data_IF_481538220651
#
_entry.id   IF_481538220651
#
_cell.length_a   1.000
_cell.length_b   1.000
_cell.length_c   1.000
_cell.angle_alpha   90.00
_cell.angle_beta   90.00
_cell.angle_gamma   90.00
#
_symmetry.space_group_name_H-M   'P 1'
#
loop_
_entity.id
_entity.type
_entity.pdbx_description
1 polymer ?
#
# COMPACT_ATOMS: atom_id res chain seq x y z
N UNK A 1 -11.18 3.79 -11.22
CA UNK A 1 -10.05 3.22 -12.74
C UNK A 1 -8.69 2.22 -12.48
N UNK A 2 -9.01 2.03 -11.09
CA UNK A 2 -7.54 0.75 -11.07
C UNK A 2 -8.07 -0.13 -11.62
N UNK A 3 -8.59 -0.74 -11.76
CA UNK A 3 -9.06 -2.13 -12.57
C UNK A 3 -9.14 -1.94 -14.28
N UNK A 4 -9.71 -1.38 -14.36
CA UNK A 4 -9.50 -0.46 -16.05
C UNK A 4 -8.15 -0.26 -16.21
N UNK A 5 -7.32 0.25 -15.62
CA UNK A 5 -5.91 -0.08 -15.90
C UNK A 5 -5.44 -1.43 -15.87
N UNK A 6 -5.47 -1.34 -14.88
CA UNK A 6 -4.60 -3.26 -14.77
C UNK A 6 -5.58 -3.97 -15.77
N UNK A 7 -6.29 -3.96 -16.73
CA UNK A 7 -6.93 -4.62 -17.39
C UNK A 7 -6.46 -3.89 -18.94
N UNK A 8 -6.01 -3.09 -19.11
CA UNK A 8 -5.58 -2.54 -20.11
C UNK A 8 -3.73 -2.31 -20.09
N UNK A 9 -2.82 -2.59 -19.00
CA UNK A 9 -1.83 -3.12 -18.55
C UNK A 9 -1.36 -4.35 -19.18
N UNK A 10 -0.11 -4.53 -20.55
CA UNK A 10 -0.24 -5.84 -21.07
C UNK A 10 1.00 -6.68 -20.24
N UNK A 11 1.39 -6.06 -19.33
CA UNK A 11 2.28 -6.61 -18.67
C UNK A 11 1.79 -7.56 -17.52
N UNK A 12 2.77 -8.77 -16.67
CA UNK A 12 2.36 -9.80 -15.97
C UNK A 12 2.24 -9.15 -14.56
N UNK A 13 3.31 -8.01 -14.44
CA UNK A 13 3.30 -7.26 -13.13
C UNK A 13 2.70 -5.94 -13.14
N UNK A 14 1.95 -5.46 -11.74
CA UNK A 14 1.94 -3.88 -11.85
C UNK A 14 2.21 -3.52 -10.54
N UNK A 15 2.48 -2.34 -10.67
CA UNK A 15 2.67 -1.32 -9.52
C UNK A 15 1.47 -0.82 -9.33
N UNK A 16 0.99 -0.98 -7.96
CA UNK A 16 0.07 0.32 -7.01
C UNK A 16 0.88 1.22 -7.10
N UNK A 17 0.65 2.53 -7.27
CA UNK A 17 1.43 4.04 -6.70
C UNK A 17 0.27 5.19 -6.79
N UNK A 18 0.64 6.15 -5.98
CA UNK A 18 -0.06 7.44 -6.80
C UNK A 18 0.66 8.11 -7.77
N UNK A 19 -0.20 8.69 -8.63
CA UNK A 19 0.27 9.33 -9.58
C UNK A 19 1.26 10.54 -9.73
N UNK A 20 1.43 10.97 -8.43
CA UNK A 20 2.61 12.40 -7.70
C UNK A 20 3.80 11.39 -7.26
N UNK A 21 3.43 10.22 -7.14
CA UNK A 21 5.29 9.50 -6.38
C UNK A 21 6.04 8.88 -7.39
N UNK A 22 7.28 9.83 -6.75
CA UNK A 22 8.55 9.20 -7.86
C UNK A 22 9.30 8.53 -7.41
N UNK A 23 9.70 7.49 -7.80
CA UNK A 23 10.42 6.10 -7.27
C UNK A 23 11.83 6.38 -7.13
N UNK A 24 12.54 5.69 -6.47
CA UNK A 24 14.11 5.56 -6.35
C UNK A 24 14.60 5.39 -7.43
N UNK A 25 16.26 5.33 -7.33
CA UNK A 25 16.73 5.19 -8.59
C UNK A 25 17.09 3.88 -8.89
N UNK A 26 16.66 3.33 -10.23
CA UNK A 26 16.80 1.93 -10.73
C UNK A 26 15.58 1.08 -10.30
N UNK A 27 14.58 1.44 -9.35
CA UNK A 27 13.46 0.75 -8.93
C UNK A 27 13.36 -0.32 -9.27
N UNK A 28 12.92 -0.33 -10.86
CA UNK A 28 12.14 -1.75 -11.75
C UNK A 28 13.68 -2.36 -11.79
N UNK A 29 14.77 -2.26 -11.89
CA UNK A 29 16.39 -3.26 -12.25
C UNK A 29 16.30 -3.49 -10.76
N UNK A 30 16.29 -2.94 -9.36
CA UNK A 30 16.74 -3.55 -8.15
C UNK A 30 15.75 -4.72 -8.27
N UNK A 31 13.78 -4.19 -8.23
CA UNK A 31 13.16 -5.10 -7.63
C UNK A 31 12.95 -6.24 -8.24
N UNK A 32 13.42 -6.40 -10.06
CA UNK A 32 13.44 -7.78 -10.65
C UNK A 32 13.86 -8.64 -10.21
N UNK A 33 15.07 -9.06 -9.54
CA UNK A 33 15.15 -10.42 -9.35
C UNK A 33 14.38 -10.89 -7.99
N UNK A 34 13.55 -10.01 -7.33
CA UNK A 34 13.18 -10.26 -6.73
C UNK A 34 11.32 -11.06 -6.99
N UNK A 35 10.97 -10.21 -8.02
CA UNK A 35 10.08 -10.49 -8.55
C UNK A 35 9.25 -11.50 -9.36
N UNK A 36 10.82 -11.82 -9.81
CA UNK A 36 10.62 -13.13 -10.60
C UNK A 36 10.32 -14.26 -9.35
N UNK A 37 10.09 -13.93 -8.37
CA UNK A 37 9.80 -15.26 -7.40
C UNK A 37 8.27 -15.42 -7.26
N UNK A 38 7.61 -14.29 -7.49
CA UNK A 38 6.28 -14.28 -7.61
C UNK A 38 5.39 -15.38 -8.66
N UNK A 39 6.61 -15.94 -9.84
CA UNK A 39 6.04 -16.56 -10.92
C UNK A 39 6.09 -17.73 -10.44
N UNK A 40 7.62 -17.90 -9.42
CA UNK A 40 8.10 -19.08 -9.46
C UNK A 40 8.14 -19.94 -8.26
N UNK A 41 7.97 -19.08 -7.23
CA UNK A 41 7.85 -19.98 -5.46
C UNK A 41 7.07 -19.29 -4.78
N UNK A 42 6.49 -18.06 -4.76
CA UNK A 42 5.67 -17.12 -3.75
C UNK A 42 4.09 -17.00 -4.52
N UNK A 43 3.32 -17.90 -4.66
CA UNK A 43 2.09 -18.19 -4.79
C UNK A 43 1.49 -17.41 -3.44
N UNK A 44 -0.03 -16.56 -3.86
CA UNK A 44 -0.34 -15.47 -3.19
C UNK A 44 0.46 -14.32 -2.35
N UNK A 45 1.50 -13.71 -3.01
CA UNK A 45 2.33 -13.06 -2.33
C UNK A 45 2.15 -11.55 -2.99
N UNK A 46 2.00 -10.49 -2.36
CA UNK A 46 2.61 -9.48 -3.19
C UNK A 46 4.17 -8.31 -2.31
N UNK A 47 4.47 -7.88 -2.69
CA UNK A 47 6.00 -7.28 -2.28
C UNK A 47 5.75 -5.74 -2.23
N UNK A 48 5.52 -5.10 -1.34
CA UNK A 48 5.17 -4.19 -0.17
C UNK A 48 6.86 -3.06 -0.45
N UNK A 49 6.47 -2.33 -0.76
CA UNK A 49 7.42 -1.26 -0.67
C UNK A 49 7.71 0.16 -0.22
N UNK A 50 8.25 0.92 0.83
CA UNK A 50 7.93 1.84 1.90
C UNK A 50 7.98 3.26 0.54
N UNK A 51 7.37 3.98 1.55
CA UNK A 51 6.95 5.31 0.76
C UNK A 51 7.04 6.52 1.61
N UNK A 52 7.69 7.38 1.25
CA UNK A 52 8.01 8.58 2.23
C UNK A 52 7.58 9.73 1.52
N UNK A 53 7.09 11.32 2.42
CA UNK A 53 7.35 12.10 2.08
C UNK A 53 8.46 12.83 2.81
N UNK A 54 8.41 13.78 1.76
CA UNK A 54 9.47 14.86 1.62
C UNK A 54 9.59 16.46 1.55
N UNK A 55 10.31 17.07 2.06
CA UNK A 55 10.12 18.42 1.30
C UNK A 55 10.15 19.01 0.31
N UNK A 56 8.92 19.33 0.44
CA UNK A 56 8.92 20.26 -1.21
C UNK A 56 10.02 21.22 -1.73
N UNK A 57 10.82 21.56 -0.65
CA UNK A 57 11.76 22.36 -0.68
C UNK A 57 13.49 21.90 -1.10
N UNK A 58 13.48 20.82 -0.73
CA UNK A 58 14.73 19.44 -0.80
C UNK A 58 14.63 19.11 -2.61
N UNK A 59 15.69 20.12 -2.98
CA UNK A 59 16.01 19.45 -4.49
C UNK A 59 18.03 19.33 -4.23
N UNK A 60 18.11 18.52 -4.88
CA UNK A 60 17.47 17.32 -5.41
C UNK A 60 16.59 16.21 -4.69
N UNK A 61 15.61 15.61 -5.47
CA UNK A 61 14.80 14.76 -4.27
C UNK A 61 15.59 13.80 -3.91
N UNK A 62 15.49 13.09 -3.15
CA UNK A 62 16.49 11.76 -2.04
C UNK A 62 15.68 10.73 -2.86
N UNK A 63 16.65 10.31 -4.78
CA UNK A 63 16.20 8.95 -4.93
C UNK A 63 17.23 8.06 -4.77
N UNK A 64 18.46 8.21 -3.96
CA UNK A 64 19.11 7.34 -3.52
C UNK A 64 19.02 6.59 -2.49
N UNK A 65 19.34 6.17 -1.52
CA UNK A 65 19.12 5.58 -0.04
C UNK A 65 19.76 6.63 1.32
N UNK A 66 20.82 6.69 0.57
CA UNK A 66 21.89 7.56 1.60
C UNK A 66 21.67 9.22 1.27
N UNK A 67 20.81 9.55 0.73
CA UNK A 67 20.34 10.69 0.39
C UNK A 67 18.60 10.92 0.84
N UNK A 68 17.80 9.34 1.11
CA UNK A 68 16.75 9.20 1.89
C UNK A 68 17.33 9.44 3.51
N UNK A 69 18.22 8.81 3.77
CA UNK A 69 18.60 8.61 5.39
C UNK A 69 19.53 10.25 5.48
N UNK A 70 20.02 11.16 4.98
CA UNK A 70 20.42 12.18 5.96
C UNK A 70 18.79 13.36 5.75
N UNK A 71 18.01 12.92 4.56
CA UNK A 71 16.75 13.85 4.60
C UNK A 71 15.97 13.26 6.10
N UNK A 72 15.93 12.18 6.13
CA UNK A 72 15.14 11.57 7.56
C UNK A 72 16.02 12.28 8.56
N UNK A 73 17.08 11.78 8.57
CA UNK A 73 17.75 12.37 10.03
C UNK A 73 17.89 14.08 9.85
N UNK A 74 17.81 14.76 8.58
CA UNK A 74 17.50 16.07 9.01
C UNK A 74 15.87 17.02 9.47
N UNK A 75 15.24 15.98 9.29
CA UNK A 75 13.72 15.91 9.53
C UNK A 75 12.88 16.59 8.23
N UNK A 76 13.77 16.41 7.01
CA UNK A 76 13.45 16.78 6.33
C UNK A 76 12.43 15.76 4.95
N UNK A 77 12.33 14.66 5.63
CA UNK A 77 11.58 13.59 5.11
C UNK A 77 11.07 12.94 6.31
N UNK A 78 9.58 12.20 5.95
CA UNK A 78 9.09 11.25 6.88
C UNK A 78 7.89 10.10 6.25
N UNK A 79 7.94 9.13 6.92
CA UNK A 79 6.90 7.83 6.64
C UNK A 79 6.01 8.89 6.55
N UNK A 80 5.64 8.47 5.00
CA UNK A 80 4.42 9.10 4.17
C UNK A 80 2.91 9.17 5.16
N UNK A 81 2.69 10.31 5.38
CA UNK A 81 1.12 10.41 6.30
C UNK A 81 1.52 10.33 7.48
N UNK A 82 3.11 10.11 8.09
CA UNK A 82 3.42 10.11 9.75
C UNK A 82 2.31 10.99 10.69
N UNK A 83 2.54 12.16 10.22
CA UNK A 83 1.55 13.62 11.01
C UNK A 83 0.54 13.24 10.80
N UNK A 84 -0.38 12.61 9.91
CA UNK A 84 -2.10 12.68 9.68
C UNK A 84 -2.71 11.64 9.79
N UNK A 85 -2.00 11.02 9.54
CA UNK A 85 -2.65 9.12 8.88
C UNK A 85 -1.79 8.13 9.65
N UNK A 86 -0.64 7.99 10.23
CA UNK A 86 0.28 6.93 10.67
C UNK A 86 -0.27 5.99 10.69
N UNK A 87 -1.05 5.77 11.69
CA UNK A 87 -1.52 4.34 11.32
C UNK A 87 -2.26 3.28 9.63
N UNK A 88 -2.38 4.13 9.00
CA UNK A 88 -2.53 3.47 7.78
C UNK A 88 -1.43 3.28 7.00
N UNK A 89 -0.37 3.97 7.30
CA UNK A 89 0.94 3.68 6.30
C UNK A 89 2.04 3.00 7.15
N UNK A 90 1.69 2.48 8.60
CA UNK A 90 2.94 1.95 9.54
C UNK A 90 3.59 0.89 8.73
N UNK A 91 4.72 0.46 7.92
CA UNK A 91 5.95 -0.72 8.03
C UNK A 91 6.58 0.08 9.32
N UNK A 92 6.67 -1.21 10.28
CA UNK A 92 8.18 -1.24 11.21
C UNK A 92 8.95 -1.43 10.69
N UNK A 93 9.99 -0.92 11.67
CA UNK A 93 11.49 -1.23 11.01
C UNK A 93 12.41 -0.80 10.03
N UNK A 94 11.90 1.00 10.00
CA UNK A 94 12.67 1.55 8.76
C UNK A 94 14.13 1.73 8.92
N UNK A 95 14.80 1.82 9.94
CA UNK A 95 16.07 2.05 10.41
C UNK A 95 16.66 0.69 9.88
N UNK A 96 16.22 -0.21 10.52
CA UNK A 96 16.90 -1.94 10.47
C UNK A 96 16.59 -1.79 8.74
N UNK A 97 15.73 -1.79 8.35
CA UNK A 97 15.47 -2.01 6.67
C UNK A 97 16.43 -0.96 5.80
N UNK A 98 16.19 0.22 6.37
CA UNK A 98 17.26 0.99 5.32
C UNK A 98 18.96 0.93 5.63
N UNK A 99 19.32 0.40 6.97
CA UNK A 99 20.99 0.18 7.06
C UNK A 99 20.96 -1.09 6.38
N UNK A 100 20.14 -2.19 6.19
CA UNK A 100 20.48 -3.95 5.36
C UNK A 100 20.75 -3.09 3.83
N UNK A 101 19.71 -1.91 3.77
CA UNK A 101 19.63 -1.69 2.20
C UNK A 101 21.14 -0.83 1.94
N UNK A 102 21.38 -0.19 2.90
CA UNK A 102 22.96 0.48 2.50
C UNK A 102 24.27 -0.80 2.57
N UNK A 103 24.09 -1.18 3.63
CA UNK A 103 25.59 -2.25 3.61
C UNK A 103 24.79 -3.66 2.57
N UNK A 104 24.05 -4.30 2.02
CA UNK A 104 24.03 -4.87 1.11
C UNK A 104 23.57 -4.69 -0.23
N UNK A 105 23.90 -5.64 -1.63
CA UNK A 105 23.46 -5.11 -2.80
C UNK A 105 22.66 -6.18 -3.06
N UNK A 106 22.52 -7.09 -1.99
CA UNK A 106 20.94 -8.13 -2.15
C UNK A 106 19.98 -7.34 -1.91
N UNK A 107 19.09 -7.49 -2.98
CA UNK A 107 17.89 -6.80 -2.81
C UNK A 107 16.87 -8.13 -2.08
N UNK A 108 15.91 -8.17 -1.09
CA UNK A 108 15.07 -9.42 -0.37
C UNK A 108 14.14 -8.78 -0.20
N UNK A 109 13.17 -9.65 0.48
CA UNK A 109 11.52 -9.26 0.85
C UNK A 109 11.37 -9.66 2.14
N UNK A 110 11.07 -9.72 2.79
CA UNK A 110 11.08 -9.49 4.56
C UNK A 110 9.56 -10.16 4.62
N UNK A 111 8.88 -10.70 5.30
CA UNK A 111 7.63 -11.23 5.88
C UNK A 111 7.28 -10.26 6.23
N UNK A 112 6.03 -9.39 6.18
CA UNK A 112 5.06 -8.38 7.20
C UNK A 112 3.53 -9.24 7.39
N UNK A 113 3.17 -9.15 8.60
CA UNK A 113 1.66 -9.32 8.70
C UNK A 113 1.12 -8.05 8.75
N UNK A 114 0.09 -8.49 8.22
CA UNK A 114 -1.24 -7.64 8.23
C UNK A 114 -1.38 -7.33 9.26
N UNK A 115 -1.09 -5.45 9.45
CA UNK A 115 -1.64 -4.78 10.79
C UNK A 115 -3.27 -4.52 11.14
N UNK A 116 -3.73 -3.81 10.29
CA UNK A 116 -4.93 -3.26 10.67
C UNK A 116 -6.00 -3.50 9.28
N UNK A 117 -6.89 -2.96 9.84
CA UNK A 117 -8.11 -2.68 8.58
C UNK A 117 -7.86 -1.20 7.33
N UNK A 118 -7.49 -0.14 8.08
CA UNK A 118 -6.80 0.90 7.75
C UNK A 118 -5.50 1.02 7.01
N UNK A 119 -4.61 -0.41 7.16
CA UNK A 119 -3.67 -0.32 5.99
C UNK A 119 -3.38 -0.33 5.16
N UNK A 120 -2.97 0.76 3.98
CA UNK A 120 -2.63 1.48 2.78
C UNK A 120 -1.07 1.14 2.51
N UNK A 121 -0.50 0.07 2.52
CA UNK A 121 0.56 -0.26 1.67
C UNK A 121 0.73 -0.12 0.31
N UNK A 122 1.72 0.38 -0.55
CA UNK A 122 1.52 -0.05 -1.93
C UNK A 122 2.48 -0.90 -2.17
N UNK A 123 2.16 -1.26 -3.29
CA UNK A 123 2.83 -3.64 -3.56
C UNK A 123 3.21 -3.23 -5.03
N UNK A 124 3.90 -4.38 -5.93
CA UNK A 124 3.49 -4.82 -6.91
C UNK A 124 2.97 -6.38 -6.58
N UNK A 125 2.07 -6.44 -7.52
CA UNK A 125 1.45 -7.32 -7.63
C UNK A 125 1.53 -8.36 -8.64
N UNK A 126 0.91 -9.54 -9.58
CA UNK A 126 0.60 -10.34 -10.88
C UNK A 126 -0.69 -9.42 -11.14
N UNK A 127 -0.40 -10.01 -12.49
CA UNK A 127 -1.81 -8.83 -13.18
C UNK A 127 -2.87 -10.32 -12.64
N UNK A 128 -3.05 -10.82 -12.82
CA UNK A 128 -4.23 -11.97 -11.65
C UNK A 128 -4.37 -11.80 -10.68
N UNK A 129 -3.74 -11.62 -10.04
CA UNK A 129 -4.09 -11.25 -8.43
C UNK A 129 -5.47 -10.23 -8.57
N UNK A 130 -6.18 -10.66 -7.16
CA UNK A 130 -7.49 -10.16 -7.17
C UNK A 130 -8.06 -8.56 -7.75
N UNK A 131 -8.67 -8.18 -8.28
CA UNK A 131 -9.74 -6.78 -8.20
C UNK A 131 -9.98 -5.92 -7.45
N UNK A 132 -9.39 -4.72 -7.30
CA UNK A 132 -10.44 -3.94 -6.42
C UNK A 132 -11.59 -4.08 -6.14
N UNK A 133 -12.47 -4.34 -5.45
CA UNK A 133 -13.87 -3.92 -5.32
C UNK A 133 -14.55 -2.40 -5.85
N UNK A 134 -15.17 -2.40 -6.98
CA UNK A 134 -15.82 -1.72 -7.86
C UNK A 134 -16.54 -0.62 -7.47
N UNK A 135 -17.71 -1.37 -5.95
CA UNK A 135 -18.85 -0.57 -5.61
C UNK A 135 -18.26 0.22 -4.54
N UNK A 136 -16.95 0.26 -3.86
CA UNK A 136 -16.76 1.49 -3.32
C UNK A 136 -16.66 2.97 -3.42
N UNK A 137 -16.99 3.38 -2.58
CA UNK A 137 -16.98 4.97 -3.34
C UNK A 137 -15.57 5.24 -2.93
N UNK A 138 -15.03 6.08 -4.00
CA UNK A 138 -13.90 6.47 -4.48
C UNK A 138 -13.82 7.58 -3.30
N UNK A 139 -12.33 7.47 -3.36
CA UNK A 139 -11.49 8.27 -2.54
C UNK A 139 -11.95 7.94 -0.53
N UNK A 140 -13.04 7.22 -0.27
CA UNK A 140 -12.77 6.76 0.98
C UNK A 140 -12.73 5.17 0.65
N UNK A 141 -11.50 4.59 1.46
CA UNK A 141 -11.25 3.54 1.47
C UNK A 141 -10.65 2.29 0.40
N UNK A 142 -10.17 3.25 -0.38
CA UNK A 142 -10.10 2.94 -2.05
C UNK A 142 -8.99 1.60 -2.05
N UNK A 143 -7.94 2.65 -1.33
CA UNK A 143 -6.73 1.39 -1.23
C UNK A 143 -6.81 0.22 -0.14
N UNK A 144 -7.57 1.05 1.14
CA UNK A 144 -7.68 -0.01 2.43
C UNK A 144 -8.72 -1.57 1.67
N UNK A 145 -9.48 -1.43 0.66
CA UNK A 145 -10.22 -2.34 0.11
C UNK A 145 -9.89 -3.49 -0.54
N UNK A 146 -8.14 -3.35 -1.00
CA UNK A 146 -7.69 -4.16 -2.59
C UNK A 146 -6.97 -4.64 -1.33
N UNK A 147 -5.90 -3.66 0.06
CA UNK A 147 -5.12 -4.89 1.00
C UNK A 147 -6.23 -5.60 1.47
N UNK A 148 -7.47 -5.19 2.17
CA UNK A 148 -8.36 -6.32 2.91
C UNK A 148 -8.67 -7.47 1.89
N UNK A 149 -9.03 -7.38 0.53
CA UNK A 149 -9.20 -7.61 -0.38
C UNK A 149 -8.00 -9.20 -0.71
N UNK A 150 -6.75 -8.90 -0.43
CA UNK A 150 -5.76 -9.84 -0.41
C UNK A 150 -5.42 -10.83 0.81
N UNK A 151 -5.61 -10.21 1.45
CA UNK A 151 -4.96 -10.91 3.25
C UNK A 151 -6.42 -11.65 3.21
N UNK A 152 -7.77 -11.38 2.90
CA UNK A 152 -8.46 -12.08 3.03
C UNK A 152 -8.67 -13.56 2.36
N UNK A 153 -7.93 -13.40 1.05
CA UNK A 153 -7.92 -14.36 0.23
C UNK A 153 -6.76 -15.12 0.37
N UNK A 154 -6.47 -15.07 1.53
CA UNK A 154 -5.06 -15.73 2.14
C UNK A 154 -3.66 -14.92 1.85
N UNK A 155 -2.96 -13.63 0.88
CA UNK A 155 -2.11 -13.46 0.57
C UNK A 155 -1.46 -12.98 1.49
N UNK A 156 0.17 -13.26 1.18
CA UNK A 156 1.39 -13.17 1.85
C UNK A 156 1.85 -11.26 1.44
N UNK A 157 2.26 -10.74 2.22
CA UNK A 157 3.26 -9.48 2.55
C UNK A 157 4.06 -9.29 2.76
N UNK A 158 5.33 -9.35 1.35
CA UNK A 158 6.53 -8.77 1.93
C UNK A 158 6.98 -7.55 1.37
N UNK A 159 7.78 -6.99 2.52
CA UNK A 159 8.86 -5.86 2.35
C UNK A 159 9.87 -5.97 1.08
N UNK A 160 10.00 -5.32 0.68
CA UNK A 160 11.46 -4.72 -0.23
C UNK A 160 12.31 -4.18 -0.19
N UNK A 161 13.62 -4.91 0.36
CA UNK A 161 14.70 -3.87 0.37
C UNK A 161 14.88 -2.91 -0.52
N UNK A 162 15.58 -1.62 -0.24
CA UNK A 162 16.41 -1.37 -1.47
C UNK A 162 15.67 -0.07 -2.08
N UNK A 163 14.27 -0.67 -2.41
CA UNK A 163 13.47 0.37 -2.98
C UNK A 163 12.53 0.95 -2.39
N UNK A 164 12.33 2.16 -2.70
CA UNK A 164 10.60 3.35 -2.32
C UNK A 164 10.70 4.11 -3.26
N UNK A 165 9.36 4.44 -2.80
CA UNK A 165 9.29 6.09 -3.57
C UNK A 165 8.92 7.29 -2.79
N UNK A 166 8.42 8.38 -3.51
CA UNK A 166 8.94 9.77 -2.55
C UNK A 166 7.11 10.47 -2.87
N UNK A 167 6.96 10.96 -1.91
CA UNK A 167 5.91 11.87 -2.33
C UNK A 167 6.52 13.61 -1.95
N UNK A 168 6.76 14.30 -3.07
CA UNK A 168 6.87 15.80 -2.56
C UNK A 168 5.89 16.72 -1.80
N UNK A 169 6.27 16.97 -0.94
CA UNK A 169 5.65 18.00 0.27
C UNK A 169 5.38 16.59 1.55
N UNK A 170 5.53 17.20 2.49
CA UNK A 170 4.84 16.35 3.80
C UNK A 170 3.33 17.17 4.41
N UNK A 171 2.83 16.10 4.62
CA UNK A 171 1.13 16.38 4.91
C UNK A 171 1.28 16.87 6.35
N UNK A 172 0.90 18.21 6.37
CA UNK A 172 0.53 18.14 7.65
C UNK A 172 -1.04 18.68 8.52
N UNK A 173 -1.90 18.65 7.69
CA UNK A 173 -3.21 18.44 7.39
C UNK A 173 -3.90 18.17 6.17
N UNK A 174 -4.98 18.18 6.31
CA UNK A 174 -6.22 17.47 5.51
C UNK A 174 -6.17 18.52 5.17
N UNK A 175 -6.53 18.62 3.29
CA UNK A 175 -6.94 19.69 2.74
C UNK A 175 -8.58 20.37 2.94
N UNK A 176 -8.85 21.62 2.66
CA UNK A 176 -10.90 21.23 2.61
C UNK A 176 -11.35 20.51 2.09
N UNK A 177 -10.70 20.01 0.54
CA UNK A 177 -11.65 19.10 0.16
C UNK A 177 -11.49 17.56 0.72
N UNK A 178 -10.76 17.23 1.74
CA UNK A 178 -10.64 15.95 2.17
C UNK A 178 -11.52 16.53 3.39
N UNK A 179 -11.62 17.01 4.23
CA UNK A 179 -12.30 17.78 5.21
C UNK A 179 -14.25 17.41 4.89
N UNK A 180 -14.09 17.71 3.77
CA UNK A 180 -15.65 17.63 3.22
C UNK A 180 -15.51 16.20 2.41
N UNK A 181 -14.93 15.54 2.33
CA UNK A 181 -14.84 14.29 1.75
C UNK A 181 -15.34 13.51 3.22
N UNK A 182 -14.82 13.81 3.94
CA UNK A 182 -14.55 12.71 5.27
C UNK A 182 -16.34 12.98 6.37
N UNK A 183 -16.75 14.56 5.59
CA UNK A 183 -18.07 14.80 6.12
C UNK A 183 -18.49 14.24 5.46
N UNK A 184 -19.00 13.81 3.93
CA UNK A 184 -19.89 13.39 3.35
C UNK A 184 -19.71 11.69 3.60
N UNK A 185 -18.21 11.08 3.75
CA UNK A 185 -18.88 10.20 4.26
C UNK A 185 -19.58 9.45 5.52
N UNK A 186 -19.52 10.35 6.48
CA UNK A 186 -20.20 10.32 8.07
C UNK A 186 -21.84 10.46 7.38
N UNK A 187 -21.93 11.67 6.55
CA UNK A 187 -23.55 11.78 6.22
C UNK A 187 -23.90 10.71 5.72
N UNK A 188 -22.92 9.85 4.65
CA UNK A 188 -23.68 8.62 3.93
C UNK A 188 -23.10 7.63 4.62
N UNK A 189 -22.45 7.32 6.42
CA UNK A 189 -23.03 6.18 7.03
C UNK A 189 -23.91 5.48 6.44
N UNK A 190 -24.87 5.25 6.33
CA UNK A 190 -25.64 3.87 6.47
C UNK A 190 -25.61 3.45 5.39
N UNK A 191 -25.31 4.06 3.28
CA UNK A 191 -24.79 3.66 2.08
C UNK A 191 -23.26 3.07 2.39
N UNK A 192 -22.61 3.62 3.11
CA UNK A 192 -21.40 2.76 3.69
C UNK A 192 -21.30 1.54 4.36
N UNK A 193 -22.49 1.37 5.43
CA UNK A 193 -23.05 0.13 5.78
C UNK A 193 -23.34 -1.20 4.92
N UNK A 194 -24.31 -0.14 3.98
CA UNK A 194 -25.02 -0.94 3.10
C UNK A 194 -23.69 -1.38 1.85
N UNK A 195 -23.08 -1.14 1.40
CA UNK A 195 -21.93 -1.46 0.77
C UNK A 195 -20.93 -2.17 1.23
N UNK A 196 -20.68 -1.97 2.76
CA UNK A 196 -20.14 -2.92 3.72
C UNK A 196 -20.50 -4.56 4.23
N UNK A 197 -21.99 -4.22 4.06
CA UNK A 197 -22.27 -5.48 4.27
C UNK A 197 -22.32 -6.40 2.70
N UNK A 198 -22.26 -5.50 1.61
CA UNK A 198 -22.95 -5.92 0.27
C UNK A 198 -21.32 -6.51 0.08
N UNK A 199 -20.46 -6.05 0.11
CA UNK A 199 -18.98 -6.58 0.01
C UNK A 199 -18.87 -7.85 0.96
N UNK A 200 -19.02 -7.56 2.40
CA UNK A 200 -18.83 -8.68 3.22
C UNK A 200 -19.56 -9.82 2.52
N UNK A 201 -21.01 -10.05 1.95
CA UNK A 201 -21.69 -10.80 1.32
C UNK A 201 -20.80 -11.92 -0.01
N UNK A 202 -20.62 -10.58 -0.80
CA UNK A 202 -20.07 -10.46 -1.92
C UNK A 202 -18.78 -11.82 -2.04
N UNK A 203 -17.77 -11.36 -1.25
CA UNK A 203 -16.73 -11.85 -0.68
C UNK A 203 -16.97 -13.21 -0.30
N UNK A 204 -17.97 -13.74 0.56
CA UNK A 204 -18.26 -15.09 0.61
C UNK A 204 -18.55 -15.61 -0.59
N UNK A 205 -19.20 -15.34 -1.42
CA UNK A 205 -19.67 -15.55 -2.67
C UNK A 205 -18.81 -15.89 -3.45
N UNK A 206 -17.74 -15.44 -3.82
CA UNK A 206 -16.62 -15.45 -4.78
C UNK A 206 -15.60 -16.20 -4.00
N UNK A 207 -15.33 -16.57 -2.91
CA UNK A 207 -13.88 -17.15 -2.25
C UNK A 207 -14.49 -18.81 -1.97
N UNK A 208 -15.43 -19.22 -2.32
CA UNK A 208 -16.23 -20.86 -1.64
C UNK A 208 -15.21 -22.00 -1.72
N UNK A 209 -14.04 -21.62 -2.33
CA UNK A 209 -13.01 -22.64 -2.54
C UNK A 209 -12.26 -23.17 -0.93
N UNK A 210 -11.80 -24.40 -0.35
CA UNK A 210 -11.89 -24.37 0.97
C UNK A 210 -10.46 -24.07 1.29
N UNK A 211 -10.10 -22.99 1.26
CA UNK A 211 -8.74 -22.35 1.57
C UNK A 211 -8.99 -21.55 2.65
N UNK A 212 -10.52 -20.91 2.61
CA UNK A 212 -10.33 -19.02 2.81
C UNK A 212 -10.58 -19.37 4.36
N UNK A 213 -9.93 -19.42 5.00
CA UNK A 213 -10.10 -19.05 6.42
C UNK A 213 -10.12 -17.76 6.91
N UNK A 214 -11.60 -17.86 7.78
CA UNK A 214 -12.17 -16.67 8.30
C UNK A 214 -10.80 -16.77 9.13
N UNK A 215 -9.95 -16.10 8.63
CA UNK A 215 -8.65 -15.62 9.97
C UNK A 215 -9.24 -14.31 10.06
N UNK A 216 -9.36 -13.76 11.47
CA UNK A 216 -10.40 -13.36 12.31
C UNK A 216 -8.89 -11.65 12.40
N UNK A 217 -7.65 -12.36 11.84
CA UNK A 217 -6.45 -11.31 11.40
C UNK A 217 -6.60 -10.55 11.06
N UNK A 218 -7.35 -10.65 9.20
CA UNK A 218 -7.25 -9.96 8.41
C UNK A 218 -8.88 -8.75 9.31
N UNK A 219 -8.57 -7.90 9.36
CA UNK A 219 -9.46 -6.63 10.18
C UNK A 219 -10.92 -6.81 9.85
N UNK A 220 -11.99 -6.34 10.40
CA UNK A 220 -13.14 -6.29 9.48
C UNK A 220 -13.55 -5.35 9.14
N UNK A 221 -13.54 -4.96 7.81
CA UNK A 221 -13.68 -3.50 7.01
C UNK A 221 -15.12 -3.30 7.49
N UNK A 222 -14.09 -1.32 7.90
CA UNK A 222 -14.61 -0.37 8.33
C UNK A 222 -14.47 -0.38 9.97
N UNK A 223 -13.13 0.75 10.73
CA UNK A 223 -13.80 1.17 11.38
C UNK A 223 -14.95 2.21 11.42
N UNK A 224 -15.82 1.85 12.29
CA UNK A 224 -16.91 2.77 12.40
C UNK A 224 -16.32 4.46 12.37
N UNK A 225 -17.14 4.95 12.01
CA UNK A 225 -16.59 6.50 11.70
C UNK A 225 -17.32 7.43 13.52
N UNK A 226 -17.06 6.71 14.23
CA UNK A 226 -17.32 7.01 15.48
C UNK A 226 -16.73 8.37 16.03
#
# INVERSE_FOLDING_TARGET
MRNAARRGAGTNLHIVADSENIFSKNFAKKARNVTQKLFNEWNDTVLVYRRFEVDKKLWPQPLELQQLQSALKENRSNYFHALIYGRGHLIPNVWGWMNFSLENEIVVADSIKYVNGAWEPQFIMRSTDPYHYEDIITRHYDHQVLVNELCRAGYKFRVLSHVYNIHSGIKQKYSDYEVVMMHLAKLQAVKYDEIATSYRTNLVRCHRTASYHRTTACGDFIVPLR
#
